data_IF_935611340736
#
_entry.id   IF_935611340736
#
_cell.length_a   1.000
_cell.length_b   1.000
_cell.length_c   1.000
_cell.angle_alpha   90.00
_cell.angle_beta   90.00
_cell.angle_gamma   90.00
#
_symmetry.space_group_name_H-M   'P 1'
#
loop_
_entity.id
_entity.type
_entity.pdbx_description
1 polymer ?
#
# COMPACT_ATOMS: atom_id res chain seq x y z
N UNK A 1 -2.77 -11.68 22.50
CA UNK A 1 -3.83 -11.04 21.81
C UNK A 1 -4.14 -10.68 21.54
N UNK A 2 -4.05 -9.41 20.21
CA UNK A 2 -3.86 -8.07 19.68
C UNK A 2 -5.18 -7.18 19.73
N UNK A 3 -4.77 -6.17 19.94
CA UNK A 3 -5.85 -5.00 19.87
C UNK A 3 -6.96 -5.29 19.19
N UNK A 4 -8.17 -5.27 19.43
CA UNK A 4 -9.86 -5.61 18.80
C UNK A 4 -9.24 -3.70 17.72
N UNK A 5 -8.50 -3.78 16.91
CA UNK A 5 -8.85 -2.89 15.42
C UNK A 5 -9.61 -3.03 14.60
N UNK A 6 -10.05 -1.97 14.11
CA UNK A 6 -10.29 -2.52 12.89
C UNK A 6 -10.40 -3.14 11.97
N UNK A 7 -11.53 -4.17 10.72
CA UNK A 7 -10.23 -5.06 10.38
C UNK A 7 -9.98 -4.03 8.85
N UNK A 8 -10.43 -3.50 8.41
CA UNK A 8 -9.89 -2.28 7.41
C UNK A 8 -8.21 -1.95 7.88
N UNK A 9 -7.86 -1.68 9.04
CA UNK A 9 -7.08 -1.57 9.79
C UNK A 9 -6.13 -2.84 10.60
N UNK A 10 -6.31 -4.17 10.18
CA UNK A 10 -5.64 -5.22 10.85
C UNK A 10 -4.64 -5.65 10.19
N UNK A 11 -4.98 -5.10 8.87
CA UNK A 11 -3.67 -5.69 7.98
C UNK A 11 -4.32 -7.33 7.74
N UNK A 12 -5.16 -7.71 8.36
CA UNK A 12 -5.34 -9.06 7.87
C UNK A 12 -6.42 -9.00 6.81
N UNK A 13 -5.80 -9.33 5.41
CA UNK A 13 -6.49 -9.32 4.07
C UNK A 13 -7.00 -10.80 4.19
N UNK A 14 -8.37 -11.20 3.93
CA UNK A 14 -9.27 -12.43 3.01
C UNK A 14 -8.01 -13.23 1.92
N UNK A 15 -8.18 -14.60 2.58
CA UNK A 15 -6.99 -15.34 1.24
C UNK A 15 -7.13 -15.55 0.12
N UNK A 16 -8.46 -14.67 -0.41
CA UNK A 16 -9.31 -14.74 -1.96
C UNK A 16 -9.15 -13.74 -2.82
N UNK A 17 -8.28 -12.89 -2.57
CA UNK A 17 -8.50 -11.41 -3.62
C UNK A 17 -7.14 -11.91 -4.48
N UNK A 18 -7.40 -12.25 -5.76
CA UNK A 18 -6.57 -12.25 -6.26
C UNK A 18 -5.90 -11.28 -6.80
N UNK A 19 -4.52 -11.16 -6.71
CA UNK A 19 -4.01 -9.56 -7.33
C UNK A 19 -4.85 -9.61 -8.79
N UNK A 20 -4.61 -8.10 -9.27
CA UNK A 20 -5.25 -7.71 -10.98
C UNK A 20 -4.39 -6.40 -10.95
N UNK A 21 -3.05 -6.60 -10.60
CA UNK A 21 -2.18 -5.33 -11.32
C UNK A 21 -1.66 -5.10 -12.84
N UNK A 22 -2.89 -6.36 -13.52
CA UNK A 22 -2.38 -5.89 -15.44
C UNK A 22 -0.96 -6.52 -15.65
N UNK A 23 0.03 -6.34 -14.92
CA UNK A 23 1.14 -6.95 -15.60
C UNK A 23 1.46 -8.10 -16.50
N UNK A 24 2.10 -8.60 -17.23
CA UNK A 24 2.15 -10.27 -17.80
C UNK A 24 2.86 -10.72 -16.79
N UNK A 25 2.85 -12.25 -17.09
CA UNK A 25 3.82 -13.38 -15.84
C UNK A 25 5.19 -12.80 -16.45
N UNK A 26 5.64 -12.68 -17.40
CA UNK A 26 6.95 -12.39 -17.70
C UNK A 26 7.83 -11.05 -16.94
N UNK A 27 6.84 -9.70 -17.24
CA UNK A 27 7.28 -8.69 -16.15
C UNK A 27 6.99 -8.68 -15.03
N UNK A 28 6.19 -9.67 -14.16
CA UNK A 28 5.92 -10.26 -13.07
C UNK A 28 6.83 -11.01 -12.29
N UNK A 29 7.59 -12.06 -13.55
CA UNK A 29 8.86 -12.71 -12.97
C UNK A 29 9.96 -11.90 -12.97
N UNK A 30 10.26 -10.73 -14.24
CA UNK A 30 11.12 -9.55 -13.91
C UNK A 30 11.43 -8.92 -12.39
N UNK A 31 10.02 -8.67 -12.35
CA UNK A 31 9.88 -7.65 -10.99
C UNK A 31 10.44 -8.36 -10.10
N UNK A 32 9.98 -9.94 -10.16
CA UNK A 32 10.01 -10.52 -8.76
C UNK A 32 11.52 -10.80 -8.34
N UNK A 33 12.61 -10.92 -9.57
CA UNK A 33 13.68 -11.27 -9.65
C UNK A 33 14.56 -9.94 -8.92
N UNK A 34 13.93 -8.50 -9.49
CA UNK A 34 14.83 -7.59 -9.16
C UNK A 34 14.02 -7.45 -7.43
N UNK A 35 13.17 -7.80 -6.57
CA UNK A 35 12.58 -7.57 -5.87
C UNK A 35 14.15 -8.68 -4.78
N UNK A 36 14.08 -9.55 -5.09
CA UNK A 36 14.90 -10.83 -4.78
C UNK A 36 16.71 -10.27 -4.74
N UNK A 37 16.65 -8.97 -5.94
CA UNK A 37 18.08 -8.34 -5.32
C UNK A 37 18.27 -7.15 -4.37
N UNK A 38 16.69 -6.50 -4.17
CA UNK A 38 16.73 -5.32 -3.37
C UNK A 38 16.88 -6.01 -1.93
N UNK A 39 16.39 -7.29 -1.64
CA UNK A 39 16.36 -7.98 -0.17
C UNK A 39 16.74 -9.56 -0.93
N UNK A 40 18.05 -9.94 -0.87
CA UNK A 40 18.32 -11.27 -0.55
C UNK A 40 18.21 -12.37 -0.21
N UNK A 41 18.17 -13.35 -0.15
CA UNK A 41 18.61 -14.25 0.74
C UNK A 41 20.13 -14.23 1.30
N UNK A 42 20.48 -14.62 2.48
CA UNK A 42 21.27 -14.67 2.96
C UNK A 42 21.92 -16.05 3.66
N UNK A 43 23.01 -16.32 3.00
CA UNK A 43 23.06 -18.10 3.28
C UNK A 43 23.50 -17.57 5.19
N UNK A 44 23.05 -18.47 5.75
CA UNK A 44 23.52 -18.66 7.46
C UNK A 44 24.84 -18.36 7.80
N UNK A 45 25.45 -17.01 8.22
CA UNK A 45 27.20 -17.00 8.81
C UNK A 45 27.08 -17.75 9.80
N UNK A 46 27.74 -18.95 9.09
CA UNK A 46 28.26 -19.68 10.22
C UNK A 46 28.96 -18.96 11.37
N UNK A 47 28.89 -19.00 12.34
CA UNK A 47 29.13 -18.00 13.56
C UNK A 47 30.35 -18.92 13.88
N UNK A 48 32.14 -18.38 13.53
CA UNK A 48 32.98 -18.37 14.04
C UNK A 48 33.25 -18.05 14.82
N UNK A 49 32.76 -18.53 16.47
CA UNK A 49 33.07 -17.67 17.33
C UNK A 49 32.12 -18.66 18.32
N UNK A 50 32.03 -19.17 19.64
CA UNK A 50 31.04 -18.92 20.79
C UNK A 50 30.17 -18.57 21.50
N UNK A 51 29.15 -18.00 21.08
CA UNK A 51 27.87 -17.95 21.92
C UNK A 51 26.96 -17.16 21.16
N UNK A 52 25.71 -18.82 21.36
CA UNK A 52 24.45 -18.09 20.71
C UNK A 52 24.22 -18.45 19.28
N UNK A 53 23.22 -19.37 19.01
CA UNK A 53 22.86 -19.21 18.03
C UNK A 53 21.66 -18.73 17.68
N UNK A 54 21.49 -18.06 16.27
CA UNK A 54 20.91 -17.20 15.83
C UNK A 54 19.82 -17.52 16.23
N UNK A 55 18.63 -16.61 16.84
CA UNK A 55 16.97 -16.74 16.90
C UNK A 55 16.97 -17.49 15.83
N UNK A 56 15.46 -17.94 16.12
CA UNK A 56 14.55 -18.54 14.98
C UNK A 56 13.68 -17.35 14.19
N UNK A 57 14.16 -15.92 14.36
CA UNK A 57 13.42 -15.10 13.94
C UNK A 57 14.06 -14.72 13.01
N UNK A 58 16.08 -14.53 13.51
CA UNK A 58 16.96 -13.96 12.38
C UNK A 58 17.31 -15.36 11.20
N UNK A 59 16.95 -16.06 12.05
CA UNK A 59 17.28 -17.51 10.48
C UNK A 59 16.09 -17.51 9.56
N UNK A 60 14.91 -17.51 10.15
CA UNK A 60 13.83 -16.52 9.34
C UNK A 60 13.55 -15.64 8.36
N UNK A 61 14.43 -14.52 9.30
CA UNK A 61 14.65 -13.47 7.99
C UNK A 61 15.48 -13.58 7.46
N UNK A 62 17.07 -14.55 7.45
CA UNK A 62 18.23 -14.61 6.26
C UNK A 62 17.61 -15.37 5.29
N UNK A 63 16.84 -16.30 5.94
CA UNK A 63 15.93 -16.81 3.95
C UNK A 63 14.51 -16.42 3.74
N UNK A 64 14.98 -15.15 4.21
CA UNK A 64 13.42 -14.13 3.67
C UNK A 64 13.87 -13.88 2.35
N UNK A 65 12.99 -13.57 1.19
CA UNK A 65 13.30 -12.56 -0.26
C UNK A 65 12.54 -12.15 -0.57
N UNK A 66 12.77 -10.40 -1.02
CA UNK A 66 11.88 -9.78 -1.87
C UNK A 66 11.02 -10.75 -3.27
N UNK A 67 11.75 -11.61 -3.48
CA UNK A 67 10.78 -12.31 -4.31
C UNK A 67 9.77 -13.10 -3.93
N UNK A 68 9.65 -13.50 -2.77
CA UNK A 68 8.49 -14.28 -2.37
C UNK A 68 6.89 -13.29 -2.20
N UNK A 69 6.01 -14.33 -2.28
CA UNK A 69 4.54 -13.62 -2.67
C UNK A 69 4.19 -13.47 -0.88
N UNK A 70 3.60 -12.43 -0.76
CA UNK A 70 2.69 -11.78 -1.82
C UNK A 70 3.73 -10.39 -2.25
N UNK A 71 5.26 -9.92 -1.74
CA UNK A 71 5.66 -8.94 -1.94
C UNK A 71 5.74 -8.12 -3.59
N UNK A 72 6.24 -9.54 -4.69
CA UNK A 72 6.09 -8.57 -6.35
C UNK A 72 4.88 -8.03 -6.48
N UNK A 73 3.94 -9.17 -6.23
CA UNK A 73 2.40 -8.62 -6.43
C UNK A 73 1.98 -7.70 -5.95
N UNK A 74 2.34 -7.02 -4.73
CA UNK A 74 1.29 -5.51 -4.00
C UNK A 74 2.30 -4.80 -4.84
N UNK A 75 3.90 -4.66 -4.69
CA UNK A 75 4.59 -3.93 -5.63
C UNK A 75 3.98 -3.17 -6.93
N UNK A 76 3.41 -4.65 -7.45
CA UNK A 76 3.01 -4.30 -9.16
C UNK A 76 1.19 -3.24 -8.70
N UNK A 77 0.72 -4.04 -8.03
CA UNK A 77 -0.20 -2.94 -7.65
C UNK A 77 -0.08 -1.74 -7.26
N UNK A 78 0.76 -1.50 -6.33
CA UNK A 78 0.93 -0.07 -6.00
C UNK A 78 1.54 0.52 -7.50
N UNK A 79 2.56 0.07 -8.12
CA UNK A 79 3.21 0.65 -9.10
C UNK A 79 1.59 0.68 -10.41
N UNK A 80 1.19 -0.15 -10.65
CA UNK A 80 0.08 0.23 -11.69
C UNK A 80 -1.06 1.03 -10.92
N UNK A 81 -1.58 1.13 -9.57
CA UNK A 81 -3.23 1.52 -9.71
C UNK A 81 -2.42 3.08 -9.18
N UNK A 82 -1.26 3.49 -8.47
CA UNK A 82 -1.09 5.04 -8.02
C UNK A 82 -0.02 5.75 -8.07
N UNK A 83 1.02 5.10 -9.02
CA UNK A 83 2.34 5.99 -9.76
C UNK A 83 1.39 6.66 -11.25
N UNK A 84 2.10 7.95 -11.19
CA UNK A 84 1.94 8.79 -12.66
C UNK A 84 2.09 7.69 -13.81
N UNK A 85 1.13 7.93 -14.95
CA UNK A 85 1.33 7.00 -16.15
C UNK A 85 2.73 6.68 -16.89
N UNK A 86 3.32 7.72 -16.74
CA UNK A 86 4.53 8.29 -17.36
C UNK A 86 5.61 7.21 -16.57
N UNK A 87 5.96 7.19 -15.35
CA UNK A 87 6.62 6.23 -14.02
C UNK A 87 6.23 4.81 -14.79
N UNK A 88 4.76 4.12 -14.52
CA UNK A 88 4.15 3.09 -14.88
C UNK A 88 4.53 2.58 -16.48
N UNK A 89 4.71 3.36 -17.23
CA UNK A 89 5.20 2.99 -18.99
C UNK A 89 6.42 3.03 -18.82
N UNK A 90 7.13 3.47 -17.96
CA UNK A 90 8.85 3.79 -17.88
C UNK A 90 9.05 2.37 -16.86
N UNK A 91 8.44 1.90 -15.88
CA UNK A 91 8.47 0.55 -15.56
C UNK A 91 8.30 -0.52 -16.45
N UNK A 92 7.45 -0.79 -16.85
CA UNK A 92 6.65 -1.61 -17.71
C UNK A 92 7.53 -1.68 -19.02
N UNK A 93 8.16 -1.09 -19.47
CA UNK A 93 9.13 -1.06 -20.74
C UNK A 93 10.41 -1.63 -20.30
N UNK A 94 10.73 -1.15 -19.04
CA UNK A 94 12.26 -2.00 -18.40
C UNK A 94 12.14 -3.21 -17.86
N UNK A 95 10.94 -3.45 -17.52
CA UNK A 95 10.61 -5.06 -16.89
C UNK A 95 10.49 -6.11 -18.04
N UNK A 96 9.57 -5.36 -19.43
CA UNK A 96 9.73 -6.06 -20.45
C UNK A 96 10.73 -6.26 -21.12
N UNK A 97 12.09 -4.86 -21.15
CA UNK A 97 13.35 -5.49 -21.77
C UNK A 97 13.96 -6.22 -21.00
N UNK A 98 13.90 -6.74 -19.39
CA UNK A 98 14.43 -7.71 -19.02
C UNK A 98 13.61 -9.06 -18.74
N UNK A 99 12.35 -8.78 -19.18
CA UNK A 99 12.02 -10.03 -20.12
C UNK A 99 12.13 -10.79 -20.85
N UNK A 100 13.14 -9.97 -21.69
CA UNK A 100 13.68 -10.73 -23.12
C UNK A 100 15.03 -10.77 -23.76
N UNK A 101 15.75 -11.90 -24.02
CA UNK A 101 16.99 -12.30 -24.36
C UNK A 101 17.90 -10.82 -24.91
N UNK A 102 17.12 -10.23 -25.99
CA UNK A 102 17.76 -8.85 -26.35
C UNK A 102 17.70 -8.14 -25.86
N UNK A 103 16.71 -7.55 -24.95
CA UNK A 103 16.24 -6.24 -23.98
C UNK A 103 17.22 -6.63 -22.84
N UNK A 104 17.18 -7.64 -21.97
CA UNK A 104 18.37 -8.06 -21.05
C UNK A 104 19.59 -7.81 -21.87
N UNK A 105 20.42 -8.00 -23.30
CA UNK A 105 21.46 -7.92 -23.48
C UNK A 105 21.15 -6.15 -23.67
N UNK A 106 20.82 -5.72 -23.74
CA UNK A 106 20.99 -3.85 -24.21
C UNK A 106 21.10 -3.59 -22.22
N UNK A 107 20.49 -3.77 -21.51
CA UNK A 107 20.55 -3.64 -19.97
C UNK A 107 21.59 -4.15 -19.29
N UNK A 108 21.31 -5.00 -19.57
CA UNK A 108 22.46 -5.79 -18.68
C UNK A 108 24.04 -5.95 -19.04
N UNK A 109 23.91 -5.87 -20.32
CA UNK A 109 25.17 -6.31 -21.44
C UNK A 109 25.98 -7.55 -21.58
N UNK A 110 27.25 -8.00 -21.38
CA UNK A 110 27.87 -9.18 -21.24
C UNK A 110 27.55 -9.66 -20.04
N UNK A 111 27.29 -9.44 -19.01
CA UNK A 111 26.54 -9.91 -18.15
C UNK A 111 25.63 -11.01 -17.89
N UNK A 112 24.80 -10.73 -19.00
CA UNK A 112 23.74 -11.80 -19.49
C UNK A 112 24.07 -12.62 -20.22
N UNK A 113 25.47 -13.00 -21.01
CA UNK A 113 26.04 -14.33 -21.19
C UNK A 113 26.18 -15.20 -20.83
N UNK A 114 26.33 -16.20 -21.28
CA UNK A 114 26.40 -17.79 -20.87
C UNK A 114 27.14 -18.40 -21.44
N UNK A 115 27.99 -19.67 -21.37
CA UNK A 115 28.49 -20.16 -21.57
C UNK A 115 28.08 -21.56 -22.93
N UNK A 116 26.78 -21.71 -22.01
CA UNK A 116 25.84 -22.93 -22.45
C UNK A 116 24.38 -22.35 -22.99
N UNK A 117 23.65 -22.90 -23.82
CA UNK A 117 22.54 -22.59 -24.70
C UNK A 117 21.54 -22.26 -23.57
N UNK A 118 20.65 -21.80 -23.70
CA UNK A 118 21.06 -20.44 -24.62
C UNK A 118 21.64 -19.30 -24.20
N UNK A 119 22.83 -19.12 -25.35
CA UNK A 119 23.94 -18.06 -24.60
C UNK A 119 23.75 -17.01 -24.22
N UNK A 120 22.60 -16.27 -24.47
CA UNK A 120 21.86 -15.20 -23.72
C UNK A 120 20.90 -15.41 -22.23
N UNK A 121 21.15 -15.12 -21.06
CA UNK A 121 20.06 -15.80 -20.25
C UNK A 121 19.11 -13.98 -20.12
N UNK A 122 17.87 -14.64 -19.90
CA UNK A 122 16.94 -13.26 -19.75
C UNK A 122 17.20 -12.91 -17.90
N UNK A 123 16.97 -11.63 -17.50
CA UNK A 123 17.45 -11.45 -16.29
C UNK A 123 17.24 -12.08 -15.18
N UNK A 124 15.85 -12.84 -15.23
CA UNK A 124 15.39 -14.16 -14.37
C UNK A 124 16.18 -15.02 -13.77
N UNK A 125 17.13 -15.56 -15.03
CA UNK A 125 18.04 -16.72 -15.66
C UNK A 125 19.27 -16.68 -14.89
N UNK A 126 19.89 -15.24 -14.68
CA UNK A 126 21.00 -15.24 -14.22
C UNK A 126 21.13 -14.99 -12.41
N UNK A 127 22.55 -15.70 -11.93
CA UNK A 127 22.64 -15.78 -10.80
C UNK A 127 22.37 -14.36 -10.55
N UNK A 128 22.15 -14.53 -8.63
CA UNK A 128 22.15 -13.35 -8.08
C UNK A 128 23.53 -12.54 -8.12
N UNK A 129 24.81 -12.35 -8.18
CA UNK A 129 25.39 -12.07 -8.12
C UNK A 129 25.75 -11.41 -9.26
N UNK A 130 25.19 -11.73 -10.15
CA UNK A 130 25.29 -11.52 -11.95
C UNK A 130 24.56 -9.85 -11.67
N UNK A 131 23.14 -10.29 -11.18
CA UNK A 131 22.10 -9.53 -11.24
C UNK A 131 22.25 -8.19 -10.15
N UNK A 132 23.18 -8.52 -9.35
CA UNK A 132 23.49 -7.14 -8.15
C UNK A 132 24.52 -6.31 -8.86
N UNK A 133 25.48 -6.98 -9.95
CA UNK A 133 26.60 -6.59 -10.77
C UNK A 133 25.85 -5.58 -11.76
N UNK A 134 24.70 -6.19 -11.88
CA UNK A 134 24.04 -5.37 -13.48
C UNK A 134 23.26 -3.90 -12.40
N UNK A 135 22.80 -4.33 -11.51
CA UNK A 135 22.13 -2.82 -11.14
C UNK A 135 23.36 -2.24 -10.29
N UNK A 136 23.94 -2.53 -10.08
CA UNK A 136 25.71 -1.40 -9.57
C UNK A 136 25.68 -0.80 -11.13
N UNK A 137 26.19 -1.42 -11.71
CA UNK A 137 26.29 -0.99 -13.32
C UNK A 137 25.33 0.09 -13.24
N UNK A 138 24.32 -0.05 -13.39
CA UNK A 138 23.11 1.08 -14.15
C UNK A 138 23.56 2.30 -12.65
N UNK A 139 23.60 2.22 -11.69
CA UNK A 139 23.91 3.37 -10.61
C UNK A 139 24.92 3.99 -10.94
N UNK A 140 25.90 3.70 -11.69
CA UNK A 140 27.43 4.19 -11.51
C UNK A 140 27.37 5.12 -13.29
N UNK A 141 26.27 4.45 -13.94
CA UNK A 141 26.79 4.90 -15.51
C UNK A 141 25.09 5.71 -15.69
N UNK A 142 25.77 7.07 -16.40
CA UNK A 142 24.74 8.44 -16.21
C UNK A 142 23.55 7.82 -17.32
N UNK A 143 24.09 7.34 -18.42
CA UNK A 143 22.79 6.94 -19.67
C UNK A 143 21.93 5.92 -19.51
N UNK A 144 22.42 5.43 -17.71
CA UNK A 144 20.96 4.59 -17.69
C UNK A 144 20.23 5.22 -16.82
N UNK A 145 20.20 6.79 -16.37
CA UNK A 145 19.47 7.76 -15.67
C UNK A 145 17.85 6.96 -15.84
N UNK A 146 17.17 6.77 -16.99
CA UNK A 146 15.84 6.22 -17.09
C UNK A 146 15.90 4.95 -15.84
N UNK A 147 16.44 3.72 -16.40
CA UNK A 147 16.69 2.34 -15.76
C UNK A 147 16.69 2.82 -14.41
N UNK A 148 17.69 3.90 -13.55
CA UNK A 148 17.85 4.29 -12.61
C UNK A 148 16.57 4.65 -11.65
N UNK A 149 16.27 5.51 -11.90
CA UNK A 149 14.46 5.85 -11.90
C UNK A 149 13.61 4.99 -12.11
N UNK A 150 13.51 3.71 -12.49
CA UNK A 150 12.57 2.77 -12.66
C UNK A 150 12.83 1.95 -11.71
N UNK A 151 14.26 1.71 -11.33
CA UNK A 151 15.09 1.04 -10.21
C UNK A 151 14.55 1.45 -8.65
N UNK A 152 15.17 2.96 -8.37
CA UNK A 152 15.15 3.57 -7.25
C UNK A 152 13.34 3.80 -6.60
N UNK A 153 12.15 3.53 -7.92
CA UNK A 153 10.92 3.41 -7.35
C UNK A 153 10.57 1.84 -6.59
N UNK A 154 10.83 0.82 -8.02
CA UNK A 154 10.66 -0.59 -7.83
C UNK A 154 11.63 -0.80 -6.17
N UNK A 155 12.68 -0.40 -5.50
CA UNK A 155 13.10 -0.66 -4.36
C UNK A 155 12.38 -0.17 -3.55
N UNK A 156 11.86 1.17 -3.45
CA UNK A 156 11.40 1.78 -2.38
C UNK A 156 10.00 1.02 -2.25
N UNK A 157 9.44 0.43 -3.42
CA UNK A 157 8.21 0.26 -2.68
C UNK A 157 8.11 -1.82 -2.72
N UNK A 158 9.25 -2.00 -2.77
CA UNK A 158 9.85 -3.33 -2.33
C UNK A 158 9.89 -3.73 -0.92
N UNK A 159 10.89 -2.68 -0.47
CA UNK A 159 10.93 -2.29 0.92
C UNK A 159 9.60 -2.12 1.74
N UNK A 160 9.30 -1.42 1.78
CA UNK A 160 7.73 -0.77 1.94
C UNK A 160 7.39 -2.11 2.46
N UNK A 161 6.59 -2.66 1.08
CA UNK A 161 5.51 -4.10 1.17
C UNK A 161 6.59 -4.91 2.71
N UNK A 162 7.74 -4.91 1.63
CA UNK A 162 8.36 -5.97 2.70
C UNK A 162 8.36 -5.86 4.32
N UNK A 163 8.68 -4.35 4.40
CA UNK A 163 8.51 -4.08 5.95
C UNK A 163 7.28 -3.36 7.13
N UNK A 164 5.65 -4.16 5.61
CA UNK A 164 4.49 -3.08 6.20
C UNK A 164 3.60 -4.77 5.97
N UNK A 165 3.90 -5.59 5.09
CA UNK A 165 3.25 -6.52 5.21
C UNK A 165 3.23 -7.83 6.77
N UNK A 166 1.92 -8.03 6.65
CA UNK A 166 1.33 -8.92 7.74
C UNK A 166 1.23 -10.18 7.04
N UNK A 167 2.03 -11.64 8.07
CA UNK A 167 1.40 -12.90 7.88
C UNK A 167 -0.08 -13.39 8.44
N UNK A 168 -0.36 -14.22 7.89
CA UNK A 168 -1.63 -15.07 8.61
C UNK A 168 -1.89 -14.80 10.27
N UNK A 169 -1.01 -14.25 10.93
CA UNK A 169 -0.82 -14.01 12.49
C UNK A 169 -1.31 -12.76 12.56
N UNK A 170 -1.13 -11.81 11.66
CA UNK A 170 -1.09 -9.98 11.91
C UNK A 170 0.40 -9.62 11.80
N UNK A 171 1.58 -10.46 11.96
CA UNK A 171 2.74 -9.83 12.26
C UNK A 171 3.92 -10.16 10.69
N UNK A 172 4.71 -9.11 10.87
CA UNK A 172 5.62 -9.18 9.82
C UNK A 172 6.62 -10.14 10.17
N UNK A 173 7.37 -11.30 9.53
CA UNK A 173 8.48 -12.25 9.84
C UNK A 173 9.74 -11.79 9.93
N UNK A 174 9.98 -10.11 9.43
CA UNK A 174 10.92 -9.20 10.16
C UNK A 174 11.29 -8.55 10.87
N UNK A 175 9.87 -8.46 11.78
CA UNK A 175 10.25 -7.21 12.86
C UNK A 175 10.79 -7.72 14.37
N UNK A 176 10.68 -9.15 14.30
CA UNK A 176 11.41 -9.81 15.38
C UNK A 176 12.98 -10.01 15.52
N UNK A 177 13.19 -10.25 14.18
CA UNK A 177 14.31 -10.17 13.65
C UNK A 177 15.30 -8.96 13.97
N UNK A 178 14.96 -7.58 13.48
CA UNK A 178 15.19 -6.39 13.62
C UNK A 178 15.25 -5.56 15.00
N UNK A 179 14.29 -6.24 16.24
CA UNK A 179 13.92 -5.33 17.37
C UNK A 179 12.97 -4.75 17.13
N UNK A 180 11.96 -4.63 16.09
CA UNK A 180 11.11 -4.43 16.28
C UNK A 180 9.45 -4.41 16.92
N UNK A 181 9.16 -3.91 17.86
CA UNK A 181 8.28 -4.51 18.80
C UNK A 181 6.90 -3.05 18.45
N UNK A 182 5.55 -3.43 18.01
CA UNK A 182 4.66 -2.49 18.08
C UNK A 182 4.22 -2.63 19.58
N UNK A 183 4.25 -1.97 19.91
CA UNK A 183 3.73 -1.05 21.67
C UNK A 183 2.33 -2.00 21.43
N UNK A 184 2.09 -3.00 22.15
CA UNK A 184 0.94 -3.25 23.32
C UNK A 184 -0.03 -2.46 24.05
N UNK A 185 -0.61 -1.00 23.33
CA UNK A 185 -0.98 -0.05 24.26
C UNK A 185 -2.19 -0.36 25.41
N UNK A 186 -1.57 -0.98 26.22
CA UNK A 186 -2.32 -1.55 26.97
C UNK A 186 -3.52 -0.58 27.77
N UNK A 187 -3.13 0.82 27.17
CA UNK A 187 -3.76 1.84 28.17
C UNK A 187 -4.97 2.76 27.84
N UNK A 188 -5.30 1.97 26.97
CA UNK A 188 -6.34 2.46 25.55
C UNK A 188 -8.04 2.22 26.61
N UNK A 189 -8.02 1.89 27.39
CA UNK A 189 -8.84 1.79 28.52
C UNK A 189 -9.96 2.46 29.09
N UNK A 190 -9.42 3.57 29.12
CA UNK A 190 -9.75 4.69 29.03
C UNK A 190 -10.68 5.60 27.97
N UNK A 191 -10.32 5.05 26.90
CA UNK A 191 -11.01 5.72 26.16
C UNK A 191 -12.44 5.65 25.24
N UNK A 192 -12.85 6.35 25.88
CA UNK A 192 -14.44 6.60 25.15
C UNK A 192 -14.61 5.60 24.37
N UNK A 193 -15.87 4.69 25.32
CA UNK A 193 -16.71 3.45 23.66
C UNK A 193 -16.91 4.40 22.76
N UNK A 194 -18.23 5.11 23.32
CA UNK A 194 -18.71 5.79 22.59
C UNK A 194 -18.29 6.09 21.12
N UNK A 195 -18.84 5.82 19.83
CA UNK A 195 -18.51 6.01 18.35
C UNK A 195 -19.14 7.42 18.26
N UNK A 196 -18.93 8.49 18.34
CA UNK A 196 -20.36 10.37 18.30
C UNK A 196 -20.38 10.15 17.18
N UNK A 197 -20.20 9.71 16.27
CA UNK A 197 -21.01 9.78 14.69
C UNK A 197 -21.54 8.69 14.13
N UNK A 198 -21.69 7.42 14.98
CA UNK A 198 -22.64 6.17 14.60
C UNK A 198 -23.93 6.27 14.44
N UNK A 199 -24.60 7.55 15.12
CA UNK A 199 -26.22 7.29 15.10
C UNK A 199 -26.12 8.34 13.47
N UNK A 200 -25.43 9.22 13.27
CA UNK A 200 -25.73 9.76 12.04
C UNK A 200 -25.38 9.88 10.68
N UNK A 201 -24.11 8.13 10.61
CA UNK A 201 -23.21 7.72 9.47
C UNK A 201 -24.05 6.84 8.74
N UNK A 202 -23.76 6.99 7.79
CA UNK A 202 -24.31 5.94 6.72
C UNK A 202 -23.22 5.96 5.43
N UNK A 203 -22.38 4.59 5.75
CA UNK A 203 -21.51 3.61 5.24
C UNK A 203 -21.66 3.56 4.22
N UNK A 204 -21.47 4.34 2.74
CA UNK A 204 -22.15 3.66 1.29
C UNK A 204 -21.87 2.38 0.79
N UNK A 205 -20.44 2.17 1.12
CA UNK A 205 -19.55 1.30 0.51
C UNK A 205 -20.79 -0.12 0.98
N UNK A 206 -21.02 -0.45 1.93
CA UNK A 206 -22.18 -1.55 2.68
C UNK A 206 -23.95 -1.16 1.80
N UNK A 207 -24.11 -0.10 1.26
CA UNK A 207 -25.20 0.21 0.83
C UNK A 207 -25.57 0.11 -0.97
N UNK A 208 -26.84 -0.19 -1.21
CA UNK A 208 -27.04 -1.07 -2.30
C UNK A 208 -28.35 0.57 -3.01
N UNK A 209 -28.58 0.44 -3.94
CA UNK A 209 -29.34 1.53 -3.91
C UNK A 209 -30.87 1.66 -3.78
N UNK A 210 -31.20 0.15 -2.95
CA UNK A 210 -32.56 0.45 -2.29
C UNK A 210 -32.31 0.94 -0.82
N UNK A 211 -30.98 -0.20 -0.38
CA UNK A 211 -31.12 0.24 1.06
C UNK A 211 -30.84 1.92 1.42
N UNK A 212 -29.70 2.05 0.52
CA UNK A 212 -29.08 3.32 0.94
C UNK A 212 -30.42 4.37 0.90
N UNK A 213 -31.40 4.72 0.49
CA UNK A 213 -32.79 5.21 0.44
C UNK A 213 -33.19 5.17 2.03
N UNK A 214 -33.58 4.08 2.53
CA UNK A 214 -33.99 3.60 3.45
C UNK A 214 -33.17 3.78 4.49
N UNK A 215 -31.75 3.67 4.59
CA UNK A 215 -30.83 4.38 5.45
C UNK A 215 -30.60 5.92 5.94
N UNK A 216 -30.55 6.37 4.76
CA UNK A 216 -30.78 8.05 4.85
C UNK A 216 -31.78 8.25 5.41
N UNK A 217 -33.11 7.55 5.03
CA UNK A 217 -34.47 8.18 5.40
C UNK A 217 -34.73 7.84 6.84
N UNK A 218 -33.92 6.40 7.48
CA UNK A 218 -34.34 6.22 8.99
C UNK A 218 -33.07 7.53 9.35
N UNK A 219 -32.21 8.19 9.26
CA UNK A 219 -31.31 9.11 9.68
C UNK A 219 -31.91 10.25 9.79
N UNK A 220 -33.25 10.22 9.15
CA UNK A 220 -34.38 11.41 9.51
C UNK A 220 -34.05 12.49 7.81
N UNK A 221 -33.56 11.88 6.74
CA UNK A 221 -33.37 12.85 5.72
C UNK A 221 -34.75 12.42 4.88
N UNK A 222 -34.76 13.33 4.14
CA UNK A 222 -36.25 13.33 3.28
C UNK A 222 -35.30 12.85 1.61
N UNK A 223 -35.07 11.98 1.20
CA UNK A 223 -35.06 11.26 -0.09
C UNK A 223 -35.13 11.27 -1.30
N UNK A 224 -35.47 11.67 -2.35
CA UNK A 224 -36.08 11.37 -3.06
C UNK A 224 -35.40 10.71 -4.66
N UNK A 225 -36.06 9.38 -5.34
CA UNK A 225 -35.20 9.68 -6.56
C UNK A 225 -35.86 9.86 -7.67
N UNK A 226 -34.75 10.26 -8.53
CA UNK A 226 -35.02 11.11 -10.09
C UNK A 226 -34.41 9.78 -11.24
N UNK A 227 -35.66 8.92 -11.30
CA UNK A 227 -35.66 7.76 -12.01
C UNK A 227 -34.95 7.56 -13.67
N UNK A 228 -35.32 9.11 -14.42
CA UNK A 228 -34.62 9.84 -15.73
C UNK A 228 -33.33 9.93 -15.63
N UNK A 229 -32.66 10.81 -14.54
CA UNK A 229 -31.59 11.23 -14.18
C UNK A 229 -30.38 9.59 -13.83
N UNK A 230 -31.04 8.87 -12.96
CA UNK A 230 -30.52 7.86 -12.11
C UNK A 230 -29.66 8.77 -10.91
N UNK A 231 -30.22 9.34 -10.11
CA UNK A 231 -29.78 10.21 -9.17
C UNK A 231 -30.92 9.84 -7.90
N UNK A 232 -30.22 10.34 -6.60
CA UNK A 232 -30.74 10.19 -5.40
C UNK A 232 -30.78 11.78 -4.69
N UNK A 233 -32.17 12.56 -4.69
CA UNK A 233 -31.93 13.67 -4.86
C UNK A 233 -32.35 13.93 -2.81
N UNK A 234 -31.45 14.58 -1.89
CA UNK A 234 -31.20 14.65 -0.47
C UNK A 234 -31.61 15.79 -0.06
N UNK A 235 -32.76 16.08 0.46
CA UNK A 235 -33.42 17.56 1.13
C UNK A 235 -33.02 17.95 2.53
N UNK A 236 -31.92 19.02 2.36
CA UNK A 236 -30.77 19.46 3.56
C UNK A 236 -30.85 21.02 3.53
N UNK A 237 -30.58 21.78 4.40
CA UNK A 237 -30.48 23.00 4.36
C UNK A 237 -28.46 23.65 3.81
N UNK A 238 -28.01 22.22 4.44
CA UNK A 238 -25.98 22.73 3.73
C UNK A 238 -25.86 21.51 3.51
N UNK A 239 -24.75 21.44 2.50
CA UNK A 239 -24.20 20.09 1.85
C UNK A 239 -22.39 20.88 2.27
N UNK A 240 -21.64 19.99 3.31
CA UNK A 240 -20.70 19.85 3.18
C UNK A 240 -19.44 19.30 2.55
N UNK A 241 -18.99 19.11 1.68
CA UNK A 241 -18.17 18.14 1.23
C UNK A 241 -16.48 18.29 1.68
N UNK A 242 -16.45 16.60 2.33
CA UNK A 242 -15.03 17.12 2.72
C UNK A 242 -15.16 17.03 4.49
N UNK A 243 -15.08 16.29 5.58
CA UNK A 243 -15.12 16.26 7.06
C UNK A 243 -13.74 16.46 8.38
N UNK A 244 -13.20 17.06 7.24
CA UNK A 244 -12.00 17.65 7.47
C UNK A 244 -11.76 19.20 8.17
N UNK A 245 -10.63 19.02 8.84
CA UNK A 245 -9.98 20.57 9.55
C UNK A 245 -11.42 21.84 9.39
N UNK A 246 -12.18 22.00 8.63
CA UNK A 246 -12.01 23.17 7.97
C UNK A 246 -14.09 22.49 8.05
N UNK A 247 -14.33 21.56 7.32
CA UNK A 247 -15.54 21.01 7.05
C UNK A 247 -16.19 20.82 8.16
N UNK A 248 -15.68 19.59 9.03
CA UNK A 248 -15.94 19.42 10.38
C UNK A 248 -16.68 20.72 11.46
N UNK A 249 -15.90 21.26 11.47
CA UNK A 249 -15.74 22.66 12.08
C UNK A 249 -17.03 23.56 11.77
N UNK A 250 -17.18 23.79 10.52
CA UNK A 250 -18.81 24.70 9.83
C UNK A 250 -19.60 23.43 9.83
N UNK A 251 -19.86 22.35 9.63
CA UNK A 251 -20.66 20.94 10.31
C UNK A 251 -21.45 21.44 11.51
N UNK A 252 -19.97 21.25 12.49
CA UNK A 252 -20.85 21.60 14.15
C UNK A 252 -21.05 22.64 14.08
N UNK A 253 -20.83 24.11 13.82
CA UNK A 253 -21.37 25.53 13.92
C UNK A 253 -23.13 25.46 13.02
N UNK A 254 -22.64 25.26 11.98
CA UNK A 254 -24.59 25.34 11.40
C UNK A 254 -25.37 24.19 12.15
N UNK A 255 -25.10 23.14 12.41
CA UNK A 255 -25.78 21.73 12.62
C UNK A 255 -26.49 22.61 14.57
N UNK A 256 -25.74 23.30 15.52
CA UNK A 256 -26.04 24.18 16.24
C UNK A 256 -26.74 24.85 16.38
N UNK A 257 -26.65 25.81 14.88
CA UNK A 257 -27.89 26.12 14.41
C UNK A 257 -29.39 26.39 14.14
N UNK A 258 -29.24 25.03 14.18
CA UNK A 258 -30.69 24.42 14.01
C UNK A 258 -30.64 24.10 12.08
N UNK A 259 -29.43 24.18 11.61
CA UNK A 259 -29.81 23.83 9.85
C UNK A 259 -29.35 22.34 9.85
N UNK A 260 -29.81 21.79 9.07
CA UNK A 260 -30.05 20.08 8.23
C UNK A 260 -29.12 20.18 7.76
N UNK A 261 -27.88 19.72 8.30
CA UNK A 261 -26.46 19.80 7.28
C UNK A 261 -26.23 18.03 7.02
N UNK A 262 -25.67 18.04 5.84
CA UNK A 262 -25.15 17.06 5.35
C UNK A 262 -23.95 16.98 5.06
N UNK A 263 -23.06 16.05 5.42
CA UNK A 263 -21.57 16.10 5.34
C UNK A 263 -21.56 14.68 4.28
N UNK A 264 -20.65 15.22 3.34
CA UNK A 264 -20.10 13.84 2.41
C UNK A 264 -18.52 13.99 2.64
N UNK A 265 -18.17 12.43 2.96
CA UNK A 265 -16.87 12.31 3.58
C UNK A 265 -16.14 11.02 2.46
N UNK A 266 -15.13 11.16 2.03
CA UNK A 266 -14.70 9.94 0.99
C UNK A 266 -13.97 9.01 1.74
N UNK A 267 -13.70 9.13 2.65
CA UNK A 267 -12.52 8.41 3.65
C UNK A 267 -13.49 7.43 4.80
N UNK A 268 -13.03 6.85 5.22
CA UNK A 268 -13.88 5.74 6.25
C UNK A 268 -14.22 6.56 7.45
N UNK A 269 -14.52 6.07 8.81
CA UNK A 269 -14.75 6.51 10.25
C UNK A 269 -14.04 5.75 10.80
N UNK A 270 -12.99 6.56 11.31
CA UNK A 270 -12.26 5.58 12.36
C UNK A 270 -12.45 6.31 13.81
N UNK A 271 -12.29 5.03 15.03
CA UNK A 271 -12.32 6.22 16.23
C UNK A 271 -10.81 5.59 16.70
N UNK A 272 -10.46 5.87 17.74
CA UNK A 272 -9.03 6.03 18.87
C UNK A 272 -8.51 4.29 18.80
N UNK A 273 -10.03 3.48 18.90
CA UNK A 273 -10.17 1.91 19.36
C UNK A 273 -9.76 1.09 17.87
N UNK A 274 -10.12 1.82 16.97
CA UNK A 274 -10.04 1.15 15.25
C UNK A 274 -8.74 1.09 14.91
N UNK A 275 -8.15 2.22 15.44
CA UNK A 275 -6.65 2.34 14.69
C UNK A 275 -5.63 0.87 15.17
N UNK A 276 -5.02 0.52 14.00
CA UNK A 276 -3.89 -0.33 14.49
C UNK A 276 -2.62 0.59 14.44
N UNK A 277 -1.76 0.31 15.12
CA UNK A 277 -0.21 0.77 14.98
C UNK A 277 0.44 0.12 13.87
N UNK A 278 -0.05 0.05 12.51
CA UNK A 278 0.68 -0.78 11.38
C UNK A 278 0.64 0.02 10.52
N UNK A 279 1.63 0.79 9.83
CA UNK A 279 1.83 1.67 8.88
C UNK A 279 0.95 1.00 7.61
N UNK A 280 1.28 -0.22 7.33
CA UNK A 280 0.57 -0.60 5.61
C UNK A 280 -0.76 -0.53 5.64
N UNK A 281 -1.42 -1.05 6.33
CA UNK A 281 -2.85 -0.68 6.87
C UNK A 281 -3.26 1.00 6.73
N UNK A 282 -2.91 1.58 7.74
CA UNK A 282 -3.04 3.20 7.95
C UNK A 282 -3.02 3.65 6.81
N UNK A 283 -1.55 3.76 5.82
CA UNK A 283 -1.65 4.36 5.31
C UNK A 283 -2.41 3.81 4.03
N UNK A 284 -2.71 2.74 3.48
CA UNK A 284 -3.92 2.28 2.92
C UNK A 284 -5.43 2.99 2.98
N UNK A 285 -5.54 3.42 4.01
CA UNK A 285 -6.95 3.29 4.86
C UNK A 285 -7.30 5.25 4.93
N UNK A 286 -6.13 5.56 5.68
CA UNK A 286 -6.27 6.80 5.99
C UNK A 286 -5.67 7.77 5.40
N UNK A 287 -5.31 7.92 4.28
CA UNK A 287 -4.08 8.56 3.35
C UNK A 287 -4.91 8.12 1.36
N UNK A 288 -4.91 10.06 1.31
CA UNK A 288 -5.30 9.57 0.04
C UNK A 288 -4.06 8.84 -1.20
N UNK A 289 -4.58 7.97 -2.43
CA UNK A 289 -3.84 7.40 -2.47
C UNK A 289 -2.69 6.48 -2.01
N UNK A 290 -3.20 6.28 -0.80
CA UNK A 290 -2.29 5.39 0.17
C UNK A 290 -0.94 5.99 0.97
N UNK A 291 -0.75 7.31 0.74
CA UNK A 291 0.38 8.05 0.74
C UNK A 291 0.76 9.02 -0.29
N UNK A 292 0.69 8.36 -1.62
CA UNK A 292 1.35 7.88 -3.06
C UNK A 292 0.53 9.13 -3.77
N UNK A 293 0.47 10.13 -3.91
CA UNK A 293 -0.04 11.40 -4.33
C UNK A 293 1.25 12.63 -4.70
N UNK A 294 1.72 12.27 -5.58
CA UNK A 294 2.94 13.37 -5.97
C UNK A 294 2.63 14.00 -6.69
N UNK A 295 3.13 15.66 -7.07
CA UNK A 295 2.69 16.56 -8.14
C UNK A 295 2.73 16.39 -9.60
N UNK A 296 1.77 16.72 -10.67
CA UNK A 296 2.60 15.70 -11.68
C UNK A 296 3.86 15.60 -12.89
N UNK A 297 4.80 16.71 -11.95
CA UNK A 297 6.17 17.05 -12.71
C UNK A 297 7.17 16.13 -11.22
N UNK A 298 6.57 15.47 -9.97
CA UNK A 298 6.72 14.68 -9.36
C UNK A 298 7.67 14.90 -8.71
N UNK A 299 7.61 16.23 -8.18
CA UNK A 299 8.46 17.64 -7.68
C UNK A 299 8.55 17.24 -6.15
N UNK A 300 6.94 17.00 -5.60
CA UNK A 300 6.77 17.13 -4.42
C UNK A 300 5.71 16.02 -4.51
N UNK A 301 5.71 15.30 -3.18
CA UNK A 301 4.67 13.93 -2.31
C UNK A 301 3.50 14.51 -1.56
N UNK A 302 2.47 14.59 -1.59
CA UNK A 302 1.37 15.49 -0.69
C UNK A 302 0.87 14.04 0.29
N UNK A 303 1.30 14.22 1.54
CA UNK A 303 0.07 13.35 2.56
C UNK A 303 -0.96 13.63 2.83
N UNK A 304 -2.30 13.29 2.32
CA UNK A 304 -3.57 13.81 2.41
C UNK A 304 -4.00 13.04 3.13
N UNK A 305 -5.05 13.39 4.39
CA UNK A 305 -5.96 12.40 4.97
C UNK A 305 -7.40 12.30 4.42
N UNK A 306 -7.52 10.88 4.08
CA UNK A 306 -8.65 10.34 3.44
C UNK A 306 -9.32 9.54 4.08
N UNK A 307 -9.90 10.26 5.34
CA UNK A 307 -10.61 9.42 6.24
C UNK A 307 -11.47 10.42 7.08
N UNK A 308 -12.90 10.23 7.86
CA UNK A 308 -13.54 11.71 8.87
C UNK A 308 -12.18 12.20 9.82
N UNK A 309 -12.30 13.40 9.68
CA UNK A 309 -11.45 14.57 9.95
C UNK A 309 -10.25 15.16 9.30
N UNK A 310 -10.23 14.03 7.92
CA UNK A 310 -9.13 14.46 7.01
C UNK A 310 -7.85 14.24 7.31
N UNK A 311 -7.30 15.51 7.13
CA UNK A 311 -5.55 16.22 7.31
C UNK A 311 -5.52 15.68 9.24
N UNK A 312 -6.74 16.46 10.00
CA UNK A 312 -6.57 16.27 11.53
C UNK A 312 -6.53 15.12 11.98
N UNK A 313 -7.03 13.99 11.21
CA UNK A 313 -7.03 12.59 11.90
C UNK A 313 -5.51 12.16 11.34
N UNK A 314 -4.63 12.67 11.19
CA UNK A 314 -3.52 11.93 10.47
C UNK A 314 -1.92 12.73 10.52
N UNK A 315 -2.34 14.00 11.30
CA UNK A 315 -1.37 15.02 11.76
C UNK A 315 -0.27 14.50 13.07
#
# INVERSE_FOLDING_TARGET
>A
MGRNCHPLLSGRRSKAEKHNHGLSSAELLSLASLCEVFLPTLSSVSSEGKEDRPSQALESFYKASGAQAPVPDKVAEIVVKRLLTEAVILIRVVLLMLSTKLGTLMLCGSLCLSEKWPYINNFSSMSLEKREKVLQKWFKNWIFTPVRIAFFILKTFCLFVFFCQLDENGKNPAWEAIDYHVENDEDVSEVQQERPLEKGIVETMYETDSTIVQSLTQKGLQVTKDSKQNVYKIKCDVVIVGSGCGGGVAAAVLASAGQKVVVIEKGNYFTPKDYSLLEGPSFEQLYESGGILPTTDASMTILAGSTVGGGSAVN
#
